data_IF_772531002580
#
_entry.id   IF_772531002580
#
_cell.length_a   1.000
_cell.length_b   1.000
_cell.length_c   1.000
_cell.angle_alpha   90.00
_cell.angle_beta   90.00
_cell.angle_gamma   90.00
#
_symmetry.space_group_name_H-M   'P 1'
#
loop_
_entity.id
_entity.type
_entity.pdbx_description
1 polymer ?
#
# COMPACT_ATOMS: atom_id res chain seq x y z
N UNK A 1 1.51 -12.47 13.74
CA UNK A 1 0.75 -13.11 12.59
C UNK A 1 -0.08 -12.09 11.73
N UNK A 2 -1.12 -12.20 12.61
CA UNK A 2 -2.77 -11.06 11.96
C UNK A 2 -2.18 -9.48 11.31
N UNK A 3 -1.25 -9.11 11.62
CA UNK A 3 -0.88 -7.68 10.90
C UNK A 3 -0.49 -7.76 9.43
N UNK A 4 0.21 -9.26 9.27
CA UNK A 4 0.40 -9.40 7.98
C UNK A 4 -0.45 -9.55 7.04
N UNK A 5 -1.58 -10.50 7.58
CA UNK A 5 -2.75 -10.75 7.21
C UNK A 5 -3.72 -9.58 6.64
N UNK A 6 -3.60 -9.01 7.37
CA UNK A 6 -4.19 -7.08 7.45
C UNK A 6 -3.24 -6.64 6.30
N UNK A 7 -2.21 -6.27 6.51
CA UNK A 7 -1.52 -5.87 4.96
C UNK A 7 -1.85 -6.64 3.75
N UNK A 8 -2.09 -7.97 3.44
CA UNK A 8 -2.24 -8.48 2.41
C UNK A 8 -3.46 -8.64 2.09
N UNK A 9 -4.80 -8.58 2.78
CA UNK A 9 -5.92 -8.37 2.75
C UNK A 9 -6.09 -6.35 2.34
N UNK A 10 -5.41 -5.62 2.33
CA UNK A 10 -5.44 -4.28 2.22
C UNK A 10 -4.29 -4.18 0.67
N UNK A 11 -3.33 -5.27 0.58
CA UNK A 11 -2.67 -5.27 -0.89
C UNK A 11 -3.28 -5.57 -2.23
N UNK A 12 -4.40 -6.65 -1.82
CA UNK A 12 -4.44 -7.66 -2.28
C UNK A 12 -5.66 -7.43 -3.52
N UNK A 13 -6.45 -5.89 -3.41
CA UNK A 13 -7.15 -5.38 -4.15
C UNK A 13 -7.17 -3.96 -4.64
N UNK A 14 -5.49 -3.40 -4.50
CA UNK A 14 -4.99 -2.05 -4.56
C UNK A 14 -4.13 -2.11 -5.99
N UNK A 15 -3.71 -3.38 -6.56
CA UNK A 15 -2.92 -3.10 -7.89
C UNK A 15 -3.37 -3.84 -9.11
N UNK A 16 -3.54 -3.22 -10.03
CA UNK A 16 -4.29 -3.93 -11.52
C UNK A 16 -2.89 -4.58 -11.82
N UNK A 17 -2.07 -4.05 -11.80
CA UNK A 17 -0.27 -4.44 -12.35
C UNK A 17 -0.29 -5.64 -11.84
N UNK A 18 0.95 -6.69 -12.11
CA UNK A 18 1.27 -7.71 -11.33
C UNK A 18 2.61 -6.73 -10.91
N UNK A 19 2.78 -7.03 -9.24
CA UNK A 19 2.96 -6.24 -8.16
C UNK A 19 4.05 -7.26 -7.16
N UNK A 20 5.28 -6.86 -7.20
CA UNK A 20 5.87 -7.43 -6.25
C UNK A 20 6.02 -6.96 -4.48
N UNK A 21 5.83 -7.39 -3.47
CA UNK A 21 5.95 -6.53 -2.12
C UNK A 21 6.41 -7.12 -1.43
N UNK A 22 8.29 -6.74 -0.89
CA UNK A 22 8.93 -7.56 0.23
C UNK A 22 8.74 -7.00 1.70
N UNK A 23 8.37 -7.54 2.20
CA UNK A 23 8.03 -7.03 3.75
C UNK A 23 9.47 -7.31 4.72
N UNK A 24 9.18 -6.30 5.96
CA UNK A 24 10.14 -6.02 6.67
C UNK A 24 11.28 -7.52 7.49
N UNK A 25 10.42 -8.42 6.98
CA UNK A 25 10.94 -9.84 7.66
C UNK A 25 11.62 -10.42 6.21
N UNK A 26 11.42 -9.71 4.87
CA UNK A 26 12.27 -10.61 4.18
C UNK A 26 11.37 -11.31 3.22
N UNK A 27 10.06 -11.75 4.22
CA UNK A 27 8.74 -12.23 3.67
C UNK A 27 8.25 -11.66 2.12
N UNK A 28 8.29 -12.31 0.81
CA UNK A 28 8.08 -11.67 -0.45
C UNK A 28 6.57 -12.26 -0.90
N UNK A 29 5.60 -11.15 -1.54
CA UNK A 29 4.31 -11.78 -1.93
C UNK A 29 4.02 -10.53 -3.46
N UNK A 30 3.25 -11.12 -4.33
CA UNK A 30 3.17 -11.02 -5.10
C UNK A 30 1.39 -10.83 -5.26
N UNK A 31 0.95 -9.34 -6.50
CA UNK A 31 -0.69 -8.81 -6.22
C UNK A 31 -0.53 -8.32 -7.27
N UNK A 32 -1.54 -8.19 -8.03
CA UNK A 32 -2.42 -7.47 -9.17
C UNK A 32 -2.38 -8.89 -10.07
N UNK A 33 -2.80 -8.65 -11.51
CA UNK A 33 -2.76 -9.21 -12.45
C UNK A 33 -1.87 -9.19 -13.47
N UNK A 34 -1.24 -10.07 -14.02
CA UNK A 34 -0.37 -9.73 -15.70
C UNK A 34 0.27 -11.35 -15.22
N UNK A 35 1.27 -11.61 -16.77
CA UNK A 35 1.93 -12.67 -16.83
C UNK A 35 3.79 -12.01 -17.27
N UNK A 36 4.43 -12.82 -16.32
CA UNK A 36 5.83 -12.18 -16.37
C UNK A 36 6.50 -11.38 -15.30
N UNK A 37 7.26 -10.76 -15.36
CA UNK A 37 7.92 -9.64 -14.21
C UNK A 37 7.05 -9.01 -13.73
N UNK A 38 7.11 -8.78 -12.53
CA UNK A 38 6.33 -7.70 -11.54
C UNK A 38 6.91 -6.31 -12.01
N UNK A 39 5.50 -5.47 -11.99
CA UNK A 39 6.10 -3.75 -12.97
C UNK A 39 6.18 -2.85 -12.29
N UNK A 40 6.24 -3.02 -10.90
CA UNK A 40 5.97 -3.00 -9.52
C UNK A 40 6.85 -3.78 -8.27
N UNK A 41 8.16 -2.95 -7.86
CA UNK A 41 8.62 -4.06 -6.60
C UNK A 41 8.75 -2.72 -5.44
N UNK A 42 7.71 -3.44 -4.30
CA UNK A 42 7.78 -2.62 -3.29
C UNK A 42 8.52 -3.09 -2.02
N UNK A 43 9.16 -2.08 -1.64
CA UNK A 43 10.26 -2.92 -0.64
C UNK A 43 9.97 -2.09 0.88
N UNK A 44 9.34 -2.73 1.70
CA UNK A 44 9.41 -2.50 3.37
C UNK A 44 10.79 -2.46 4.12
N UNK A 45 11.63 -1.26 4.00
CA UNK A 45 12.45 -1.66 4.86
C UNK A 45 12.31 -1.93 6.57
N UNK A 46 11.14 -1.40 6.96
CA UNK A 46 10.86 -1.05 8.71
C UNK A 46 9.18 -1.33 8.37
N UNK A 47 8.44 -2.01 9.37
CA UNK A 47 6.90 -2.15 9.46
C UNK A 47 6.66 -0.83 10.16
N UNK A 48 5.57 -0.70 9.29
CA UNK A 48 4.56 0.56 9.39
C UNK A 48 3.55 -0.06 10.02
N UNK A 49 3.14 0.35 10.70
CA UNK A 49 1.91 0.40 12.04
C UNK A 49 0.55 0.18 10.84
N UNK A 50 -0.28 -0.25 10.98
CA UNK A 50 -1.72 -0.79 10.11
C UNK A 50 -2.28 0.01 10.52
N UNK A 51 -2.13 0.69 12.05
CA UNK A 51 -3.49 1.39 12.38
C UNK A 51 -2.79 3.22 11.72
N UNK A 52 -1.81 3.42 11.35
CA UNK A 52 -1.31 4.56 10.50
C UNK A 52 -1.67 4.54 9.22
N UNK A 53 -1.58 3.74 8.31
CA UNK A 53 -2.09 3.14 7.33
C UNK A 53 -3.38 3.48 7.14
N UNK A 54 -4.63 3.14 8.16
CA UNK A 54 -6.02 3.19 8.72
C UNK A 54 -6.51 4.25 8.94
N UNK A 55 -5.48 5.38 9.05
CA UNK A 55 -5.54 6.67 9.94
C UNK A 55 -5.33 7.94 8.34
N UNK A 56 -4.42 7.73 8.46
CA UNK A 56 -4.07 8.16 6.80
C UNK A 56 -3.28 7.69 5.82
N UNK A 57 -3.65 6.97 4.77
CA UNK A 57 -3.15 6.25 4.11
C UNK A 57 -1.58 6.69 3.01
N UNK A 58 -2.02 7.76 2.45
CA UNK A 58 -1.11 8.86 1.69
C UNK A 58 -0.27 9.28 2.30
N UNK A 59 -0.54 10.20 3.43
CA UNK A 59 0.52 11.14 3.84
C UNK A 59 1.50 9.43 4.75
N UNK A 60 1.02 8.44 5.73
CA UNK A 60 1.69 7.73 6.20
C UNK A 60 2.82 6.65 4.96
N UNK A 61 2.09 6.57 3.74
CA UNK A 61 3.15 5.88 2.87
C UNK A 61 3.86 7.02 2.02
N UNK A 62 3.64 8.04 2.09
CA UNK A 62 4.40 9.31 1.93
C UNK A 62 5.77 9.61 2.65
N UNK A 63 5.76 9.36 3.73
CA UNK A 63 6.38 9.98 4.90
C UNK A 63 7.12 8.65 5.28
N UNK A 64 6.49 7.49 5.07
CA UNK A 64 7.36 5.84 4.73
C UNK A 64 8.19 6.09 3.48
N UNK A 65 8.27 6.74 2.75
CA UNK A 65 8.59 6.67 1.56
C UNK A 65 10.30 7.22 1.47
N UNK A 66 9.96 8.83 1.96
CA UNK A 66 10.64 9.82 2.46
C UNK A 66 11.72 9.35 3.15
N UNK A 67 11.33 8.56 4.40
CA UNK A 67 12.33 7.83 5.43
C UNK A 67 12.80 6.89 4.87
N UNK A 68 12.78 6.60 3.78
CA UNK A 68 13.22 5.19 3.17
C UNK A 68 12.79 3.92 3.91
N UNK A 69 11.73 3.69 5.08
CA UNK A 69 11.03 2.80 5.35
C UNK A 69 10.28 1.80 3.86
N UNK A 70 9.71 3.07 2.62
CA UNK A 70 9.60 2.36 1.97
C UNK A 70 10.35 2.65 0.91
N UNK A 71 10.87 1.86 -0.36
CA UNK A 71 11.55 2.00 -1.67
C UNK A 71 10.53 1.02 -2.46
N UNK A 72 10.66 1.98 -3.67
CA UNK A 72 9.86 1.50 -4.51
C UNK A 72 10.74 1.53 -6.01
N UNK A 73 10.66 0.65 -6.48
CA UNK A 73 11.50 0.30 -8.13
C UNK A 73 10.35 0.01 -9.11
N UNK A 74 10.60 0.69 -10.21
CA UNK A 74 9.59 1.26 -11.07
C UNK A 74 9.19 2.72 -10.91
N UNK A 75 8.08 2.84 -11.74
CA UNK A 75 7.79 4.19 -12.18
C UNK A 75 6.77 4.43 -11.29
N UNK A 76 7.06 5.50 -10.31
CA UNK A 76 6.31 5.59 -8.80
C UNK A 76 4.87 6.52 -9.52
N UNK A 77 4.67 7.15 -10.70
CA UNK A 77 3.67 7.80 -11.13
C UNK A 77 2.70 7.12 -11.31
N UNK A 78 3.48 5.85 -12.65
CA UNK A 78 1.97 4.70 -12.43
C UNK A 78 1.74 3.56 -11.75
N UNK A 79 2.80 3.88 -10.57
CA UNK A 79 2.52 3.19 -9.45
C UNK A 79 1.37 3.61 -8.32
N UNK A 80 0.81 5.01 -8.36
CA UNK A 80 0.13 5.79 -7.99
C UNK A 80 -1.09 5.56 -8.69
N UNK A 81 -1.07 5.62 -10.02
CA UNK A 81 -1.86 5.93 -10.85
C UNK A 81 -2.55 4.69 -10.76
N UNK A 82 -2.08 3.54 -10.58
CA UNK A 82 -2.56 2.21 -10.94
C UNK A 82 -3.31 1.87 -9.20
N UNK A 83 -2.99 2.40 -8.19
CA UNK A 83 -3.51 1.81 -6.84
C UNK A 83 -4.86 3.38 -6.78
N UNK A 84 -4.81 4.44 -7.50
CA UNK A 84 -5.72 5.35 -7.08
C UNK A 84 -6.72 4.25 -8.19
N UNK A 85 -6.62 4.17 -9.61
CA UNK A 85 -8.02 3.78 -10.18
C UNK A 85 -8.21 2.54 -9.98
N UNK A 86 -7.69 1.81 -8.76
CA UNK A 86 -8.71 0.41 -8.54
C UNK A 86 -9.64 0.90 -7.33
N UNK A 87 -11.20 0.95 -7.45
CA UNK A 87 -12.31 1.25 -7.05
C UNK A 87 -12.19 0.05 -5.46
N UNK A 88 -11.57 -0.59 -5.21
CA UNK A 88 -11.39 -0.99 -3.77
C UNK A 88 -10.02 -0.85 -3.31
N UNK A 89 -9.66 0.14 -3.61
CA UNK A 89 -7.85 0.18 -3.06
C UNK A 89 -7.93 0.72 -2.04
N UNK A 90 -6.67 0.46 -1.44
CA UNK A 90 -6.08 0.68 -0.09
C UNK A 90 -6.29 1.98 0.42
N UNK A 91 -6.27 2.96 -0.80
CA UNK A 91 -6.52 4.61 -0.69
C UNK A 91 -8.40 5.06 -1.14
N UNK A 92 -9.12 3.96 -1.37
CA UNK A 92 -10.15 4.70 -1.52
C UNK A 92 -11.61 3.97 -1.05
N UNK A 93 -11.00 3.21 0.41
CA UNK A 93 -11.89 2.05 0.44
C UNK A 93 -12.87 2.74 1.62
N UNK A 94 -13.94 2.57 1.29
CA UNK A 94 -15.38 3.64 1.53
C UNK A 94 -15.73 3.25 3.03
N UNK A 95 -15.10 1.65 3.46
CA UNK A 95 -15.64 0.69 4.72
C UNK A 95 -14.57 1.55 5.66
N UNK A 96 -13.71 2.19 5.60
CA UNK A 96 -12.52 2.47 6.19
C UNK A 96 -12.64 4.29 6.47
N UNK A 97 -12.97 4.66 5.41
CA UNK A 97 -12.90 6.04 5.52
C UNK A 97 -14.08 6.30 6.39
N UNK A 98 -15.02 5.45 6.92
CA UNK A 98 -16.00 5.55 7.93
C UNK A 98 -15.27 5.43 9.71
N UNK A 99 -14.40 5.12 8.92
CA UNK A 99 -13.38 5.05 10.61
C UNK A 99 -12.77 6.00 10.73
N UNK A 100 -11.96 7.15 9.76
CA UNK A 100 -11.40 8.36 9.90
C UNK A 100 -12.13 9.48 10.87
N UNK A 101 -11.53 9.83 11.80
CA UNK A 101 -11.54 11.13 12.85
C UNK A 101 -12.30 11.95 11.47
N UNK A 102 -13.28 12.64 11.36
CA UNK A 102 -13.49 13.76 10.55
C UNK A 102 -13.05 14.74 11.21
N UNK A 103 -12.01 15.62 10.16
CA UNK A 103 -11.17 16.61 10.71
C UNK A 103 -12.42 17.78 10.52
N UNK A 104 -12.44 18.53 11.66
CA UNK A 104 -13.45 19.60 11.89
C UNK A 104 -12.45 20.87 11.73
N UNK A 105 -12.34 21.31 10.46
CA UNK A 105 -12.12 22.36 10.13
C UNK A 105 -13.00 23.73 11.37
N UNK A 106 -12.31 24.16 12.00
CA UNK A 106 -12.49 25.30 12.55
C UNK A 106 -11.41 26.93 11.85
#
# INVERSE_FOLDING_TARGET
>A
MLEKETYSQLFKWSFSKKTQVTYWDGTVKEYGQGSGDPVFKIVFNEKIPVKDLLNNASLTLGEAYMDRKIEIEGDIQALIYDVYNQKDSFLHNAKFIKWLPKESHS
#
